data_IF_246355109682
#
_entry.id   IF_246355109682
#
_cell.length_a   1.000
_cell.length_b   1.000
_cell.length_c   1.000
_cell.angle_alpha   90.00
_cell.angle_beta   90.00
_cell.angle_gamma   90.00
#
_symmetry.space_group_name_H-M   'P 1'
#
loop_
_entity.id
_entity.type
_entity.pdbx_description
1 polymer ?
#
# COMPACT_ATOMS: atom_id res chain seq x y z
N UNK A 1 24.72 1.93 5.77
CA UNK A 1 24.61 0.33 4.85
C UNK A 1 24.56 0.17 3.63
N UNK A 2 25.53 -0.39 3.11
CA UNK A 2 25.31 -0.27 1.66
C UNK A 2 23.81 -0.99 1.29
N UNK A 3 23.40 -0.36 -0.31
CA UNK A 3 22.02 -0.58 -0.89
C UNK A 3 22.54 -1.98 -1.50
N UNK A 4 21.86 -3.01 -1.36
CA UNK A 4 21.44 -4.28 -2.00
C UNK A 4 21.12 -4.17 -3.48
N UNK A 5 22.09 -4.31 -4.15
CA UNK A 5 21.23 -4.01 -5.18
C UNK A 5 21.22 -5.27 -6.17
N UNK A 6 19.93 -5.95 -6.59
CA UNK A 6 19.56 -7.23 -6.87
C UNK A 6 19.38 -6.93 -8.52
N UNK A 7 20.27 -7.40 -9.62
CA UNK A 7 19.47 -7.71 -10.94
C UNK A 7 18.15 -8.23 -10.88
N UNK A 8 17.31 -7.94 -11.17
CA UNK A 8 15.85 -8.61 -11.48
C UNK A 8 15.74 -8.13 -13.46
N UNK A 9 15.37 -9.81 -13.76
CA UNK A 9 15.13 -9.44 -15.78
C UNK A 9 13.88 -9.08 -15.59
N UNK A 10 13.28 -8.08 -16.36
CA UNK A 10 12.20 -7.37 -16.36
C UNK A 10 11.68 -7.41 -18.19
N UNK A 11 10.72 -7.74 -18.63
CA UNK A 11 10.37 -7.22 -19.83
C UNK A 11 9.40 -5.78 -19.30
N UNK A 12 10.58 -4.55 -20.13
CA UNK A 12 9.41 -3.42 -20.55
C UNK A 12 9.19 -3.10 -21.60
N UNK A 13 8.25 -2.83 -21.80
CA UNK A 13 7.10 -2.10 -23.19
C UNK A 13 8.13 -1.13 -24.29
N UNK A 14 7.96 -1.35 -25.47
CA UNK A 14 8.92 -0.51 -26.28
C UNK A 14 8.87 0.92 -26.11
N UNK A 15 7.47 1.53 -26.06
CA UNK A 15 7.22 2.83 -26.00
C UNK A 15 7.88 3.08 -24.74
N UNK A 16 7.49 2.53 -23.24
CA UNK A 16 8.19 3.13 -22.00
C UNK A 16 9.79 3.43 -22.40
N UNK A 17 10.27 1.76 -23.15
CA UNK A 17 11.85 2.37 -23.13
C UNK A 17 12.50 3.18 -23.80
N UNK A 18 11.76 3.72 -24.79
CA UNK A 18 11.60 4.87 -25.95
C UNK A 18 12.11 6.00 -24.84
N UNK A 19 11.27 6.38 -24.11
CA UNK A 19 10.63 7.29 -23.11
C UNK A 19 11.70 7.75 -22.52
N UNK A 20 12.52 6.28 -21.72
CA UNK A 20 13.01 6.31 -20.73
C UNK A 20 14.54 6.68 -21.25
N UNK A 21 14.95 6.31 -22.66
CA UNK A 21 16.25 6.73 -23.74
C UNK A 21 16.23 8.12 -23.70
N UNK A 22 15.25 8.78 -24.17
CA UNK A 22 14.66 9.87 -24.47
C UNK A 22 14.92 11.59 -23.14
N UNK A 23 14.06 10.67 -22.05
CA UNK A 23 14.16 12.04 -20.68
C UNK A 23 15.05 11.20 -20.00
N UNK A 24 15.97 10.02 -19.91
CA UNK A 24 16.88 10.24 -18.70
C UNK A 24 18.32 9.41 -19.37
N UNK A 25 19.08 9.82 -19.04
CA UNK A 25 20.29 10.41 -19.02
C UNK A 25 21.19 8.99 -18.75
N UNK A 26 21.77 8.08 -19.27
CA UNK A 26 22.16 6.24 -19.81
C UNK A 26 22.65 5.76 -17.84
N UNK A 27 23.13 6.49 -17.15
CA UNK A 27 23.33 6.71 -15.82
C UNK A 27 22.42 6.41 -14.55
N UNK A 28 21.83 7.04 -14.81
CA UNK A 28 20.78 7.14 -14.26
C UNK A 28 19.39 6.60 -14.38
N UNK A 29 19.01 6.07 -15.26
CA UNK A 29 18.19 4.69 -15.60
C UNK A 29 17.55 4.26 -14.41
N UNK A 30 18.75 2.91 -13.82
CA UNK A 30 18.36 2.24 -12.53
C UNK A 30 17.93 2.98 -11.54
N UNK A 31 18.35 4.14 -10.59
CA UNK A 31 17.93 4.90 -10.33
C UNK A 31 16.53 5.36 -10.27
N UNK A 32 16.06 6.23 -11.47
CA UNK A 32 14.88 6.81 -11.97
C UNK A 32 13.90 5.93 -11.99
N UNK A 33 14.01 4.41 -12.33
CA UNK A 33 13.44 3.57 -12.70
C UNK A 33 13.06 2.89 -11.19
N UNK A 34 14.10 2.35 -9.73
CA UNK A 34 13.81 1.93 -8.91
C UNK A 34 13.31 3.10 -8.06
N UNK A 35 13.16 4.33 -8.34
CA UNK A 35 12.77 5.38 -7.64
C UNK A 35 11.24 5.24 -7.81
N UNK A 36 10.59 5.57 -8.99
CA UNK A 36 9.17 5.18 -9.93
C UNK A 36 8.50 3.86 -9.13
N UNK A 37 9.07 2.59 -9.04
CA UNK A 37 8.81 1.53 -8.49
C UNK A 37 8.95 1.50 -6.76
N UNK A 38 9.80 2.30 -6.19
CA UNK A 38 9.40 2.26 -4.91
C UNK A 38 8.26 3.09 -4.48
N UNK A 39 7.43 3.99 -5.38
CA UNK A 39 6.51 5.41 -4.95
C UNK A 39 5.09 3.95 -5.58
N UNK A 40 5.18 3.20 -6.42
CA UNK A 40 4.21 2.30 -6.82
C UNK A 40 3.73 1.92 -5.94
N UNK A 41 5.16 0.71 -5.45
CA UNK A 41 4.66 0.05 -4.52
C UNK A 41 4.39 0.25 -3.19
N UNK A 42 4.65 1.66 -2.98
CA UNK A 42 4.26 2.19 -1.86
C UNK A 42 2.72 2.86 -2.01
N UNK A 43 2.01 2.98 -3.25
CA UNK A 43 1.13 3.17 -3.75
C UNK A 43 -0.21 1.73 -3.10
N UNK A 44 0.73 0.81 -4.31
CA UNK A 44 0.05 -0.30 -3.68
C UNK A 44 -0.12 -0.91 -2.47
N UNK A 45 0.76 -1.19 -1.41
CA UNK A 45 0.40 -1.28 0.25
C UNK A 45 -0.64 -0.07 0.60
N UNK A 46 -0.57 0.97 0.40
CA UNK A 46 -1.67 1.66 0.41
C UNK A 46 -2.62 1.24 0.64
N UNK A 47 -3.17 1.09 -1.16
CA UNK A 47 -4.27 0.13 -1.61
C UNK A 47 -4.45 -1.10 -0.84
N UNK A 48 -3.78 -2.16 -0.61
CA UNK A 48 -4.24 -2.58 -0.02
C UNK A 48 -4.66 -3.01 1.62
N UNK A 49 -3.83 -1.84 2.00
CA UNK A 49 -4.30 -1.02 3.60
C UNK A 49 -6.01 -1.05 4.01
N UNK A 50 -5.75 -0.11 2.79
CA UNK A 50 -7.35 0.50 2.68
C UNK A 50 -8.47 -0.49 2.49
N UNK A 51 -7.84 -1.65 1.32
CA UNK A 51 -9.03 -2.38 1.02
C UNK A 51 -9.11 -3.61 2.23
N UNK A 52 -8.10 -3.47 2.96
CA UNK A 52 -8.38 -4.47 4.29
C UNK A 52 -9.27 -3.82 5.29
N UNK A 53 -9.03 -3.04 5.65
CA UNK A 53 -9.82 -1.83 6.72
C UNK A 53 -11.14 -1.74 6.10
N UNK A 54 -11.69 -1.68 4.50
CA UNK A 54 -12.82 -2.12 3.97
C UNK A 54 -13.61 -3.30 4.34
N UNK A 55 -12.77 -4.42 3.95
CA UNK A 55 -13.36 -5.81 4.12
C UNK A 55 -13.61 -6.34 5.40
N UNK A 56 -12.79 -5.25 6.07
CA UNK A 56 -13.18 -5.96 7.81
C UNK A 56 -14.44 -4.91 8.49
N UNK A 57 -14.83 -3.85 7.82
CA UNK A 57 -15.90 -2.97 7.56
C UNK A 57 -17.14 -3.59 7.41
N UNK A 58 -17.15 -4.57 6.27
CA UNK A 58 -17.99 -5.27 5.57
C UNK A 58 -18.14 -6.37 6.56
N UNK A 59 -17.30 -7.45 7.09
CA UNK A 59 -17.31 -8.54 7.60
C UNK A 59 -17.78 -8.37 9.37
N UNK A 60 -17.97 -7.30 9.91
CA UNK A 60 -17.57 -6.86 11.33
C UNK A 60 -19.38 -6.84 11.52
N UNK A 61 -19.88 -7.66 12.70
CA UNK A 61 -21.19 -7.56 12.96
C UNK A 61 -20.92 -5.95 13.75
N UNK A 62 -22.26 -4.65 12.55
CA UNK A 62 -22.19 -3.33 13.03
C UNK A 62 -23.29 -3.48 14.84
N UNK A 63 -22.33 -3.48 15.49
CA UNK A 63 -22.35 -3.33 16.88
C UNK A 63 -23.34 -1.60 17.22
N UNK A 64 -24.77 -1.36 17.37
CA UNK A 64 -24.77 0.04 17.85
C UNK A 64 -24.45 0.61 18.99
N UNK A 65 -23.75 1.59 18.86
CA UNK A 65 -23.46 2.77 19.86
C UNK A 65 -23.78 2.98 21.16
N UNK A 66 -25.69 1.99 21.09
CA UNK A 66 -26.50 2.02 22.38
C UNK A 66 -26.21 0.82 22.56
N UNK A 67 -25.89 -0.27 22.05
CA UNK A 67 -25.38 -1.87 22.52
C UNK A 67 -24.58 -1.53 23.43
N UNK A 68 -23.55 -1.33 22.86
CA UNK A 68 -21.88 -0.86 23.67
C UNK A 68 -22.58 -0.10 25.01
N UNK A 69 -23.19 0.67 24.82
CA UNK A 69 -23.82 1.76 26.04
C UNK A 69 -24.34 1.03 26.82
N UNK A 70 -25.48 0.17 26.46
CA UNK A 70 -26.32 -0.69 27.60
C UNK A 70 -25.20 -2.13 28.06
N UNK A 71 -24.63 -2.55 27.01
CA UNK A 71 -23.56 -3.49 27.99
C UNK A 71 -22.45 -3.18 28.81
N UNK A 72 -22.57 -2.04 28.55
CA UNK A 72 -21.22 -1.04 29.47
C UNK A 72 -22.17 -0.48 30.81
N UNK A 73 -23.49 -0.09 30.98
CA UNK A 73 -24.45 -0.08 32.16
C UNK A 73 -24.72 -1.20 32.68
N UNK A 74 -25.06 -2.30 31.79
CA UNK A 74 -25.54 -3.50 32.75
C UNK A 74 -23.73 -4.00 33.55
N UNK A 75 -22.68 -3.76 33.01
CA UNK A 75 -22.00 -4.33 33.48
C UNK A 75 -21.49 -3.87 34.78
N UNK A 76 -21.08 -2.17 34.89
CA UNK A 76 -21.82 -1.56 35.92
C UNK A 76 -22.24 -1.18 36.77
N UNK A 77 -23.51 -1.65 36.73
CA UNK A 77 -24.72 -2.08 37.41
C UNK A 77 -24.43 -3.15 38.62
N UNK A 78 -23.38 -4.56 38.17
CA UNK A 78 -23.08 -5.72 38.51
C UNK A 78 -21.81 -5.43 39.30
N UNK A 79 -21.03 -4.36 40.13
CA UNK A 79 -20.49 -4.11 40.75
C UNK A 79 -20.24 -3.42 41.50
#
# INVERSE_FOLDING_TARGET
>A
MGRQIRKLNFVIDEDVYQELEKLIPSGKRSQVVNAALRRELELIRRRKAVQSILDQEARGEKIATQEIVDALAADRGNH
#
